data_IF_677905436039
#
_entry.id   IF_677905436039
#
_cell.length_a   1.000
_cell.length_b   1.000
_cell.length_c   1.000
_cell.angle_alpha   90.00
_cell.angle_beta   90.00
_cell.angle_gamma   90.00
#
_symmetry.space_group_name_H-M   'P 1'
#
loop_
_entity.id
_entity.type
_entity.pdbx_description
1 polymer ?
#
# COMPACT_ATOMS: atom_id res chain seq x y z
N UNK A 1 30.28 -21.13 -14.70
CA UNK A 1 30.46 -20.04 -13.78
C UNK A 1 30.88 -20.51 -12.34
N UNK A 2 29.63 -20.51 -11.59
CA UNK A 2 30.00 -20.91 -10.20
C UNK A 2 30.89 -22.06 -9.78
N UNK A 3 31.26 -22.75 -10.72
CA UNK A 3 32.21 -23.94 -10.07
C UNK A 3 33.73 -23.35 -10.79
N UNK A 4 33.72 -22.45 -10.95
CA UNK A 4 35.09 -21.49 -11.26
C UNK A 4 35.70 -20.81 -9.92
N UNK A 5 33.85 -19.85 -9.38
CA UNK A 5 34.27 -19.10 -8.45
C UNK A 5 34.63 -19.72 -7.09
N UNK A 6 34.03 -21.09 -7.40
CA UNK A 6 34.47 -22.19 -5.83
C UNK A 6 35.79 -22.30 -5.63
N UNK A 7 36.31 -22.90 -6.65
CA UNK A 7 37.76 -23.05 -7.08
C UNK A 7 38.92 -22.18 -6.75
N UNK A 8 38.32 -20.62 -7.38
CA UNK A 8 39.11 -19.50 -6.82
C UNK A 8 39.30 -19.30 -5.35
N UNK A 9 37.98 -19.11 -4.94
CA UNK A 9 38.01 -19.58 -3.11
C UNK A 9 37.93 -19.95 -2.19
N UNK A 10 38.57 -21.54 -3.53
CA UNK A 10 38.88 -22.19 -2.33
C UNK A 10 40.92 -21.91 -2.10
N UNK A 11 41.71 -21.45 -3.45
CA UNK A 11 42.86 -21.30 -3.13
C UNK A 11 42.64 -20.48 -2.06
N UNK A 12 42.16 -18.73 -1.96
CA UNK A 12 42.26 -18.21 -0.93
C UNK A 12 42.38 -18.91 0.45
N UNK A 13 41.29 -19.40 0.61
CA UNK A 13 41.07 -20.38 1.63
C UNK A 13 42.20 -20.91 2.10
N UNK A 14 42.41 -21.86 1.28
CA UNK A 14 43.92 -23.03 1.74
C UNK A 14 44.64 -22.18 1.55
N UNK A 15 45.51 -21.27 0.86
CA UNK A 15 46.77 -20.98 0.97
C UNK A 15 46.78 -19.46 2.32
N UNK A 16 45.73 -18.62 2.51
CA UNK A 16 45.67 -17.80 3.21
C UNK A 16 46.46 -17.02 2.70
N UNK A 17 46.77 -16.67 1.71
CA UNK A 17 47.93 -15.80 0.59
C UNK A 17 47.39 -14.50 0.02
N UNK A 18 47.91 -13.97 -0.10
CA UNK A 18 47.73 -12.21 -1.09
C UNK A 18 48.32 -12.61 -3.03
N UNK A 19 47.66 -12.54 -3.84
CA UNK A 19 47.67 -13.21 -5.06
C UNK A 19 47.47 -11.97 -6.04
N UNK A 20 48.30 -11.65 -7.00
CA UNK A 20 48.64 -11.35 -8.23
C UNK A 20 47.25 -11.68 -8.90
N UNK A 21 46.98 -10.93 -10.20
CA UNK A 21 46.36 -11.66 -11.57
C UNK A 21 46.71 -12.60 -12.02
N UNK A 22 48.44 -12.53 -12.36
CA UNK A 22 49.22 -13.37 -13.05
C UNK A 22 49.53 -14.95 -11.96
N UNK A 23 49.48 -14.76 -11.17
CA UNK A 23 49.47 -15.45 -10.24
C UNK A 23 48.43 -16.86 -9.94
N UNK A 24 47.26 -16.41 -9.91
CA UNK A 24 46.04 -16.97 -10.18
C UNK A 24 46.06 -17.65 -11.66
N UNK A 25 46.59 -16.86 -13.04
CA UNK A 25 46.39 -17.13 -13.97
C UNK A 25 47.39 -17.90 -14.46
N UNK A 26 48.41 -18.34 -13.27
CA UNK A 26 49.46 -19.55 -13.88
C UNK A 26 48.65 -20.98 -12.67
N UNK A 27 48.44 -20.47 -11.95
CA UNK A 27 47.67 -21.67 -10.68
C UNK A 27 46.51 -22.59 -11.47
N UNK A 28 45.36 -21.32 -11.87
CA UNK A 28 43.87 -22.04 -12.14
C UNK A 28 44.33 -22.92 -13.25
N UNK A 29 44.87 -22.41 -14.62
CA UNK A 29 44.80 -23.36 -15.69
C UNK A 29 45.75 -24.56 -15.20
N UNK A 30 46.72 -24.92 -14.57
CA UNK A 30 47.15 -25.90 -14.17
C UNK A 30 46.60 -26.92 -13.29
N UNK A 31 46.06 -26.56 -12.39
CA UNK A 31 45.12 -27.48 -11.60
C UNK A 31 43.51 -28.03 -12.14
N UNK A 32 43.25 -27.04 -12.92
CA UNK A 32 41.43 -27.10 -13.08
C UNK A 32 41.34 -26.43 -14.73
N UNK A 33 42.32 -26.42 -15.52
CA UNK A 33 42.36 -26.49 -17.09
C UNK A 33 41.45 -24.51 -17.31
N UNK A 34 41.33 -23.76 -16.34
CA UNK A 34 40.54 -22.94 -16.67
C UNK A 34 41.53 -21.97 -17.55
N UNK A 35 41.31 -21.44 -18.76
CA UNK A 35 41.75 -20.48 -19.22
C UNK A 35 41.91 -18.98 -18.56
N UNK A 36 43.01 -18.23 -19.41
CA UNK A 36 43.63 -16.89 -18.41
C UNK A 36 42.22 -15.86 -18.57
N UNK A 37 41.75 -15.67 -19.49
CA UNK A 37 40.13 -14.97 -19.62
C UNK A 37 39.54 -15.36 -18.81
N UNK A 38 39.19 -16.49 -18.44
CA UNK A 38 37.80 -16.90 -17.58
C UNK A 38 38.73 -16.96 -16.19
N UNK A 39 39.94 -16.77 -15.39
CA UNK A 39 40.12 -16.37 -14.61
C UNK A 39 40.18 -14.83 -14.15
N UNK A 40 40.25 -13.72 -14.43
CA UNK A 40 39.82 -12.78 -14.72
C UNK A 40 38.51 -12.24 -14.46
N UNK A 41 37.57 -12.94 -15.72
CA UNK A 41 36.12 -12.47 -15.21
C UNK A 41 35.36 -13.10 -13.90
N UNK A 42 35.97 -14.25 -13.72
CA UNK A 42 36.22 -14.79 -12.13
C UNK A 42 35.97 -14.06 -11.08
N UNK A 43 37.49 -14.05 -11.45
CA UNK A 43 38.14 -13.38 -9.92
C UNK A 43 36.94 -11.35 -10.00
N UNK A 44 37.05 -10.89 -11.37
CA UNK A 44 36.30 -9.77 -11.13
C UNK A 44 35.23 -9.55 -10.50
N UNK A 45 34.32 -10.90 -11.08
CA UNK A 45 32.96 -11.08 -10.30
C UNK A 45 32.88 -11.27 -9.00
N UNK A 46 33.90 -12.33 -8.32
CA UNK A 46 33.71 -12.18 -7.02
C UNK A 46 34.32 -10.87 -5.79
N UNK A 47 35.08 -10.11 -6.95
CA UNK A 47 35.63 -8.81 -5.74
C UNK A 47 34.22 -7.98 -6.42
N UNK A 48 33.52 -8.05 -7.25
CA UNK A 48 31.86 -7.37 -7.53
C UNK A 48 31.17 -7.79 -6.10
N UNK A 49 31.03 -9.04 -6.22
CA UNK A 49 30.46 -9.84 -4.99
C UNK A 49 30.72 -9.37 -3.79
N UNK A 50 31.63 -8.54 -3.48
CA UNK A 50 32.55 -8.68 -2.19
C UNK A 50 33.24 -9.77 -1.32
N UNK A 51 33.29 -10.64 -2.35
CA UNK A 51 33.92 -12.09 -1.89
C UNK A 51 35.37 -11.93 -1.88
N UNK A 52 36.13 -11.22 -2.71
CA UNK A 52 37.60 -10.93 -2.90
C UNK A 52 37.83 -9.66 -2.12
N UNK A 53 38.53 -9.16 -1.88
CA UNK A 53 39.20 -7.82 -1.74
C UNK A 53 40.64 -7.56 -2.92
N UNK A 54 40.45 -6.13 -3.43
CA UNK A 54 41.25 -5.93 -4.06
C UNK A 54 41.28 -4.52 -4.05
N UNK A 55 43.04 -4.13 -4.03
CA UNK A 55 43.61 -3.26 -3.98
C UNK A 55 44.83 -3.03 -4.71
N UNK A 56 45.02 -1.82 -5.05
CA UNK A 56 46.06 -1.37 -6.09
C UNK A 56 47.01 -0.92 -5.26
N UNK A 57 48.52 -1.22 -5.31
CA UNK A 57 49.40 -0.64 -4.87
C UNK A 57 50.48 -0.36 -5.46
N UNK A 58 51.21 0.99 -6.16
CA UNK A 58 51.76 1.12 -7.37
C UNK A 58 51.26 0.81 -8.96
N UNK A 59 51.57 0.08 -9.66
CA UNK A 59 51.08 -0.65 -10.92
C UNK A 59 50.05 -2.14 -10.75
N UNK A 60 50.47 -2.59 -9.56
CA UNK A 60 49.67 -4.06 -9.37
C UNK A 60 48.82 -3.93 -8.60
N UNK A 61 47.99 -4.85 -9.53
CA UNK A 61 46.64 -5.50 -8.40
C UNK A 61 46.92 -6.39 -7.19
N UNK A 62 46.54 -5.98 -6.32
CA UNK A 62 46.46 -6.99 -5.27
C UNK A 62 45.20 -8.00 -4.70
N UNK A 63 44.79 -9.40 -4.72
CA UNK A 63 44.08 -10.05 -4.78
C UNK A 63 44.07 -10.54 -3.35
N UNK A 64 42.99 -10.54 -2.32
CA UNK A 64 42.81 -11.65 -0.95
C UNK A 64 41.46 -11.85 -0.65
N UNK A 65 41.16 -12.62 -0.14
CA UNK A 65 39.80 -12.92 0.66
C UNK A 65 40.19 -13.67 1.82
N UNK A 66 39.66 -13.19 3.09
CA UNK A 66 39.43 -14.18 4.30
C UNK A 66 38.39 -14.99 4.71
N UNK A 67 38.82 -16.07 5.28
CA UNK A 67 37.51 -16.89 5.08
C UNK A 67 36.34 -16.85 6.04
N UNK A 68 36.15 -15.85 7.04
CA UNK A 68 35.63 -15.08 7.94
C UNK A 68 34.61 -14.27 7.34
N UNK A 69 35.11 -13.50 5.87
CA UNK A 69 34.49 -12.34 5.33
C UNK A 69 33.27 -13.02 4.79
N UNK A 70 33.34 -13.62 4.12
CA UNK A 70 32.14 -14.60 3.54
C UNK A 70 30.51 -14.38 4.48
N UNK A 71 31.19 -14.87 5.60
CA UNK A 71 30.23 -15.20 6.94
C UNK A 71 29.43 -14.16 7.36
N UNK A 72 30.66 -12.54 7.67
CA UNK A 72 30.08 -11.36 7.92
C UNK A 72 29.43 -10.96 6.69
N UNK A 73 29.66 -11.10 5.16
CA UNK A 73 28.96 -10.18 4.70
C UNK A 73 27.49 -10.93 4.87
N UNK A 74 27.10 -12.06 4.88
CA UNK A 74 25.86 -12.59 4.65
C UNK A 74 25.13 -12.35 5.89
N UNK A 75 25.82 -12.16 7.07
CA UNK A 75 25.27 -11.89 8.25
C UNK A 75 24.81 -9.77 8.27
N UNK A 76 25.81 -9.64 8.15
CA UNK A 76 25.60 -8.01 7.87
C UNK A 76 24.37 -7.77 6.62
N UNK A 77 24.38 -8.90 5.54
CA UNK A 77 22.81 -8.93 4.94
C UNK A 77 21.39 -8.86 5.39
N UNK A 78 21.86 -10.49 5.97
CA UNK A 78 20.53 -11.17 7.09
C UNK A 78 20.18 -9.59 7.23
N UNK A 79 20.70 -9.19 8.48
CA UNK A 79 20.72 -7.98 9.48
C UNK A 79 20.20 -6.61 8.62
N UNK A 80 20.44 -6.50 7.41
CA UNK A 80 19.62 -5.58 6.70
C UNK A 80 18.60 -5.63 6.29
N UNK A 81 18.56 -6.89 5.91
CA UNK A 81 17.02 -7.50 5.38
C UNK A 81 16.10 -7.73 6.16
N UNK A 82 16.42 -8.08 7.67
CA UNK A 82 15.78 -7.71 8.80
C UNK A 82 15.15 -7.01 9.27
N UNK A 83 15.77 -5.45 9.50
CA UNK A 83 15.48 -4.20 9.43
C UNK A 83 14.50 -3.85 8.57
N UNK A 84 14.68 -4.22 7.29
CA UNK A 84 13.81 -3.42 6.12
C UNK A 84 12.35 -4.56 6.34
N UNK A 85 12.47 -5.40 6.44
CA UNK A 85 11.53 -6.20 6.60
C UNK A 85 11.32 -5.67 8.23
N UNK A 86 11.38 -5.70 9.26
CA UNK A 86 10.95 -5.05 11.03
C UNK A 86 10.23 -3.32 10.07
N UNK A 87 10.49 -2.53 8.79
CA UNK A 87 10.34 -1.13 8.67
C UNK A 87 9.01 -1.03 7.84
N UNK A 88 9.18 -2.07 6.83
CA UNK A 88 7.95 -2.48 5.88
C UNK A 88 6.85 -3.22 6.87
N UNK A 89 6.57 -3.55 7.73
CA UNK A 89 5.99 -4.71 8.49
C UNK A 89 5.33 -3.27 9.34
N UNK A 90 5.97 -2.56 9.92
CA UNK A 90 5.57 -1.32 10.89
C UNK A 90 4.93 -0.33 9.72
N UNK A 91 5.31 0.11 8.40
CA UNK A 91 4.33 0.80 7.68
C UNK A 91 3.37 -0.07 7.17
N UNK A 92 3.14 -1.25 6.91
CA UNK A 92 2.17 -1.47 6.66
C UNK A 92 1.07 -1.39 7.52
N UNK A 93 1.34 -2.05 8.75
CA UNK A 93 0.17 -1.22 9.97
C UNK A 93 -0.15 -0.36 10.22
N UNK A 94 0.80 0.36 10.15
CA UNK A 94 0.36 2.00 9.98
C UNK A 94 -0.21 2.49 8.64
N UNK A 95 -0.34 2.11 7.96
CA UNK A 95 -1.23 2.44 6.10
C UNK A 95 -2.48 1.94 6.88
N UNK A 96 -2.79 0.55 6.94
CA UNK A 96 -3.91 -0.50 7.44
C UNK A 96 -4.43 0.25 8.50
N UNK A 97 -3.86 0.76 9.81
CA UNK A 97 -4.60 1.29 10.91
C UNK A 97 -4.96 2.61 9.97
N UNK A 98 -4.37 3.92 9.42
CA UNK A 98 -5.12 4.82 8.25
C UNK A 98 -6.34 4.54 7.53
N UNK A 99 -6.04 3.35 6.65
CA UNK A 99 -7.29 3.44 5.56
C UNK A 99 -8.50 2.92 6.64
N UNK A 100 -8.47 2.28 7.92
CA UNK A 100 -9.70 1.62 8.49
C UNK A 100 -10.27 3.42 8.96
N UNK A 101 -9.86 4.48 9.65
CA UNK A 101 -9.89 4.93 9.78
C UNK A 101 -10.56 6.03 8.87
N UNK A 102 -9.79 6.11 8.23
CA UNK A 102 -10.26 7.12 6.50
C UNK A 102 -11.91 6.13 5.93
N UNK A 103 -12.10 4.70 6.05
CA UNK A 103 -13.48 4.10 5.79
C UNK A 103 -14.23 4.42 7.18
N UNK A 104 -14.31 4.88 7.59
CA UNK A 104 -15.27 4.83 9.49
C UNK A 104 -15.78 6.63 8.61
N UNK A 105 -15.24 7.25 8.30
CA UNK A 105 -15.30 8.99 8.56
C UNK A 105 -15.92 8.99 7.09
N UNK A 106 -15.85 8.27 5.77
CA UNK A 106 -16.69 8.19 4.48
C UNK A 106 -17.63 7.42 5.08
N UNK A 107 -17.71 6.30 5.45
CA UNK A 107 -19.57 5.55 5.87
C UNK A 107 -19.99 6.32 6.39
N UNK A 108 -19.40 7.28 7.22
CA UNK A 108 -20.21 8.38 8.35
C UNK A 108 -21.01 9.49 7.37
N UNK A 109 -19.90 9.73 6.50
CA UNK A 109 -20.43 10.76 5.47
C UNK A 109 -21.52 10.57 4.47
N UNK A 110 -22.21 9.26 4.26
CA UNK A 110 -22.49 8.86 3.50
C UNK A 110 -24.12 8.65 3.99
N UNK A 111 -23.87 8.12 5.45
CA UNK A 111 -25.14 8.08 6.06
C UNK A 111 -25.70 9.17 6.22
N UNK A 112 -24.71 10.03 6.58
CA UNK A 112 -25.17 11.77 6.95
C UNK A 112 -26.31 12.36 5.55
N UNK A 113 -25.69 12.25 4.34
CA UNK A 113 -25.89 12.48 3.11
C UNK A 113 -27.22 11.91 2.80
N UNK A 114 -27.30 10.43 2.76
CA UNK A 114 -28.43 9.77 3.03
C UNK A 114 -29.88 10.07 4.19
N UNK A 115 -29.70 10.44 5.73
CA UNK A 115 -30.58 11.02 6.29
C UNK A 115 -30.83 12.03 5.83
N UNK A 116 -30.06 13.25 5.71
CA UNK A 116 -30.66 14.36 5.42
C UNK A 116 -31.47 15.00 3.84
N UNK A 117 -31.28 13.62 2.74
CA UNK A 117 -32.07 13.73 1.82
C UNK A 117 -33.37 13.21 2.41
N UNK A 118 -33.46 12.23 3.54
CA UNK A 118 -34.75 11.46 4.05
C UNK A 118 -35.31 12.40 5.16
N UNK A 119 -34.54 13.63 5.49
CA UNK A 119 -35.21 14.36 6.24
C UNK A 119 -35.92 15.43 5.52
N UNK A 120 -35.16 15.67 4.14
CA UNK A 120 -35.96 16.91 3.39
C UNK A 120 -37.17 16.28 2.42
N UNK A 121 -37.26 14.94 2.09
CA UNK A 121 -38.52 14.39 1.66
C UNK A 121 -39.52 14.04 2.53
N UNK A 122 -39.24 13.48 3.51
CA UNK A 122 -40.63 13.92 4.64
C UNK A 122 -41.00 15.02 5.18
N UNK A 123 -40.46 16.22 5.35
CA UNK A 123 -40.41 17.60 5.46
C UNK A 123 -41.04 18.23 4.46
N UNK A 124 -41.22 18.00 3.02
CA UNK A 124 -41.77 18.30 1.97
C UNK A 124 -43.07 17.17 1.99
N UNK A 125 -43.77 16.12 2.19
CA UNK A 125 -44.42 15.70 2.37
C UNK A 125 -45.79 15.88 3.34
N UNK A 126 -45.04 16.36 4.77
CA UNK A 126 -45.51 17.03 5.77
C UNK A 126 -45.90 18.25 5.42
N UNK A 127 -45.64 19.03 4.92
CA UNK A 127 -45.75 20.39 4.51
C UNK A 127 -47.23 20.32 3.17
N UNK A 128 -46.94 19.59 2.25
CA UNK A 128 -48.02 18.65 1.17
C UNK A 128 -49.25 18.50 2.14
N UNK A 129 -48.91 17.63 3.20
CA UNK A 129 -50.35 17.36 3.77
C UNK A 129 -50.87 17.71 4.52
N UNK A 130 -49.71 18.84 5.19
CA UNK A 130 -50.73 20.32 6.12
C UNK A 130 -51.32 21.40 4.61
N UNK A 131 -50.70 21.16 3.43
CA UNK A 131 -51.75 22.48 2.80
C UNK A 131 -53.34 21.18 2.58
N UNK A 132 -53.32 20.08 1.82
CA UNK A 132 -54.56 19.21 1.76
C UNK A 132 -55.00 19.47 2.84
N UNK A 133 -54.76 19.41 4.13
CA UNK A 133 -56.23 19.14 5.12
C UNK A 133 -56.24 20.37 5.39
N UNK A 134 -55.63 21.49 5.07
CA UNK A 134 -56.20 23.07 4.94
C UNK A 134 -57.34 23.40 4.47
N UNK A 135 -57.29 22.67 3.12
CA UNK A 135 -57.68 22.92 1.80
C UNK A 135 -59.13 22.01 2.08
N UNK A 136 -59.36 20.85 2.32
CA UNK A 136 -60.20 19.83 2.63
C UNK A 136 -61.43 20.57 3.62
N UNK A 137 -60.89 21.01 5.31
CA UNK A 137 -61.13 21.73 5.92
C UNK A 137 -61.73 23.41 5.27
N UNK A 138 -61.23 23.71 4.70
CA UNK A 138 -62.09 25.09 3.67
C UNK A 138 -63.51 24.21 2.80
N UNK A 139 -63.05 23.36 2.19
CA UNK A 139 -64.13 22.95 1.91
C UNK A 139 -65.42 22.50 2.40
N UNK A 140 -64.76 21.61 3.51
CA UNK A 140 -65.67 21.61 4.20
C UNK A 140 -66.99 22.61 4.94
N UNK A 141 -66.04 23.63 5.66
CA UNK A 141 -66.63 25.09 5.71
C UNK A 141 -67.68 25.62 4.79
N UNK A 142 -67.39 25.53 3.80
CA UNK A 142 -68.21 25.70 2.95
C UNK A 142 -69.41 25.16 2.46
N UNK A 143 -69.39 23.67 2.44
CA UNK A 143 -70.76 22.92 2.34
C UNK A 143 -71.11 23.26 3.55
N UNK A 144 -70.74 23.04 4.55
CA UNK A 144 -71.43 23.27 6.31
C UNK A 144 -72.11 24.99 6.05
N UNK A 145 -71.41 26.16 5.05
CA UNK A 145 -72.71 27.73 5.38
C UNK A 145 -73.29 27.54 4.22
N UNK A 146 -73.19 26.59 3.11
CA UNK A 146 -73.93 26.58 1.97
C UNK A 146 -75.30 26.16 2.92
N UNK A 147 -75.05 24.57 3.08
CA UNK A 147 -75.96 24.58 3.80
C UNK A 147 -77.37 24.98 5.15
N UNK A 148 -76.56 25.56 6.18
CA UNK A 148 -77.11 26.60 6.69
C UNK A 148 -77.90 27.58 5.92
N UNK A 149 -77.46 28.07 5.29
CA UNK A 149 -77.92 29.11 4.39
C UNK A 149 -79.02 28.71 3.75
N UNK A 150 -79.37 27.53 3.61
CA UNK A 150 -80.03 26.98 2.51
C UNK A 150 -81.59 26.76 3.64
N UNK A 151 -81.08 25.96 4.59
CA UNK A 151 -81.58 26.36 6.10
C UNK A 151 -82.88 27.17 6.25
N UNK A 152 -81.67 28.53 6.68
CA UNK A 152 -82.00 29.76 6.47
C UNK A 152 -83.29 30.39 5.70
N UNK A 153 -82.77 30.33 4.68
CA UNK A 153 -83.56 30.52 3.06
C UNK A 153 -84.85 29.83 3.56
N UNK A 154 -84.81 28.11 3.77
CA UNK A 154 -86.67 27.27 3.59
C UNK A 154 -87.29 28.19 4.79
N UNK A 155 -86.55 28.61 5.98
CA UNK A 155 -87.79 29.54 7.19
C UNK A 155 -88.17 30.63 6.46
N UNK A 156 -87.30 31.35 6.34
CA UNK A 156 -88.07 33.18 5.39
C UNK A 156 -88.80 32.81 4.14
N UNK A 157 -88.89 31.99 3.40
CA UNK A 157 -89.52 31.34 2.29
C UNK A 157 -90.74 30.75 2.69
N UNK A 158 -91.11 30.50 3.91
CA UNK A 158 -92.53 29.62 4.33
C UNK A 158 -93.13 31.15 5.26
N UNK A 159 -92.61 31.95 5.25
CA UNK A 159 -93.18 33.04 6.01
C UNK A 159 -94.34 34.12 4.94
N UNK A 160 -93.76 33.98 4.25
CA UNK A 160 -94.77 34.79 3.05
C UNK A 160 -95.28 34.61 2.02
N UNK A 161 -96.70 33.36 2.64
CA UNK A 161 -97.54 32.79 1.90
C UNK A 161 -99.09 32.28 3.49
#
# INVERSE_FOLDING_TARGET
>A
MKFFQHFIMKIFKHTKDVFQLKDLEKIAPKEKGITAMSVKEVLQSLVDDGMVDCERIGTSNYYWAFPSKALHARKRKLEVLESQLSEGSQKHASLQKSIEKAKIGRCETSLVQMLAKELSSLWNQTKQLKVVGNLTSRQANKVAKEAANRWTGMYHNNTDK
#
